data_IF_501718954294
#
_entry.id   IF_501718954294
#
_cell.length_a   1.000
_cell.length_b   1.000
_cell.length_c   1.000
_cell.angle_alpha   90.00
_cell.angle_beta   90.00
_cell.angle_gamma   90.00
#
_symmetry.space_group_name_H-M   'P 1'
#
loop_
_entity.id
_entity.type
_entity.pdbx_description
1 polymer ?
#
# COMPACT_ATOMS: atom_id res chain seq x y z
N UNK A 1 8.87 -1.87 -17.46
CA UNK A 1 9.41 -0.82 -16.36
C UNK A 1 8.92 0.71 -17.13
N UNK A 2 9.10 0.54 -18.35
CA UNK A 2 8.54 2.11 -19.15
C UNK A 2 7.17 2.92 -18.93
N UNK A 3 6.09 1.87 -18.24
CA UNK A 3 4.65 2.26 -18.18
C UNK A 3 4.27 2.71 -16.62
N UNK A 4 5.14 2.24 -15.78
CA UNK A 4 5.03 2.75 -13.99
C UNK A 4 5.85 4.02 -14.74
N UNK A 5 7.04 4.51 -15.34
CA UNK A 5 7.83 5.80 -15.12
C UNK A 5 6.30 6.83 -16.15
N UNK A 6 6.13 6.43 -16.45
CA UNK A 6 4.89 7.26 -17.51
C UNK A 6 3.41 7.27 -16.25
N UNK A 7 3.04 6.30 -15.78
CA UNK A 7 2.48 6.67 -14.92
C UNK A 7 2.37 7.66 -13.33
N UNK A 8 4.32 7.52 -13.02
CA UNK A 8 4.42 8.05 -11.97
C UNK A 8 4.75 9.54 -12.37
N UNK A 9 5.14 9.77 -13.51
CA UNK A 9 5.06 11.08 -14.55
C UNK A 9 4.28 11.94 -14.33
N UNK A 10 3.39 11.33 -14.65
CA UNK A 10 1.89 12.44 -14.43
C UNK A 10 1.62 11.99 -13.08
N UNK A 11 1.56 11.15 -12.15
CA UNK A 11 1.61 11.39 -10.56
C UNK A 11 2.16 12.56 -10.16
N UNK A 12 3.31 12.72 -10.94
CA UNK A 12 4.54 13.89 -10.22
C UNK A 12 4.14 15.17 -10.40
N UNK A 13 3.85 15.43 -11.71
CA UNK A 13 3.25 16.61 -12.69
C UNK A 13 2.07 17.02 -11.37
N UNK A 14 0.78 16.27 -11.00
CA UNK A 14 -0.49 16.26 -10.23
C UNK A 14 -0.04 16.66 -8.74
N UNK A 15 1.07 16.19 -8.40
CA UNK A 15 1.48 16.51 -6.71
C UNK A 15 2.46 17.78 -6.89
N UNK A 16 2.89 17.80 -8.11
CA UNK A 16 3.88 19.24 -7.79
C UNK A 16 2.86 20.53 -8.29
N UNK A 17 1.46 20.12 -8.88
CA UNK A 17 0.74 21.02 -9.42
C UNK A 17 -0.16 21.99 -7.76
N UNK A 18 -0.41 20.46 -7.21
CA UNK A 18 -1.51 20.63 -5.97
C UNK A 18 -0.69 21.42 -4.97
N UNK A 19 0.45 20.77 -4.54
CA UNK A 19 1.39 22.05 -4.09
C UNK A 19 1.74 23.01 -4.37
N UNK A 20 1.62 23.21 -5.33
CA UNK A 20 2.07 25.12 -5.96
C UNK A 20 0.51 25.72 -5.64
N UNK A 21 -0.80 25.16 -5.95
CA UNK A 21 -1.82 25.72 -5.16
C UNK A 21 -2.39 25.71 -4.13
N UNK A 22 -1.95 24.76 -3.17
CA UNK A 22 -1.86 24.75 -1.36
C UNK A 22 -1.25 26.33 -1.02
N UNK A 23 0.29 26.13 -1.36
CA UNK A 23 1.08 27.32 -1.20
C UNK A 23 0.11 28.58 -1.64
N UNK A 24 0.01 28.70 -3.08
CA UNK A 24 -0.79 29.86 -3.39
C UNK A 24 -1.85 30.79 -2.85
N UNK A 25 -2.86 29.22 -2.18
CA UNK A 25 -3.80 29.73 -1.53
C UNK A 25 -3.90 30.03 -0.27
N UNK A 26 -3.13 29.45 0.59
CA UNK A 26 -1.99 29.65 1.91
C UNK A 26 -1.73 31.20 2.14
N UNK A 27 -1.09 31.82 1.08
CA UNK A 27 -0.24 32.97 1.02
C UNK A 27 -0.89 34.12 0.51
N UNK A 28 -1.73 33.78 -0.65
CA UNK A 28 -2.80 34.70 -1.20
C UNK A 28 -4.23 34.28 -0.58
N UNK A 29 -4.74 35.09 -0.11
CA UNK A 29 -6.28 35.42 -0.10
C UNK A 29 -7.12 35.51 -1.08
N UNK A 30 -7.06 34.69 -2.45
CA UNK A 30 -7.84 34.55 -3.79
C UNK A 30 -9.16 33.92 -3.61
N UNK A 31 -9.91 34.55 -2.91
CA UNK A 31 -11.42 34.16 -2.85
C UNK A 31 -11.88 34.20 -4.30
N UNK A 32 -11.42 35.24 -5.04
CA UNK A 32 -12.41 35.68 -5.67
C UNK A 32 -10.81 35.24 -7.49
N UNK A 33 -12.11 34.73 -8.61
CA UNK A 33 -11.22 34.08 -9.22
C UNK A 33 -10.29 32.51 -9.35
N UNK A 34 -10.50 32.24 -7.78
CA UNK A 34 -9.49 30.45 -8.01
C UNK A 34 -9.08 29.96 -9.11
N UNK A 35 -9.85 29.43 -9.82
CA UNK A 35 -9.69 28.60 -10.75
C UNK A 35 -9.01 29.50 -12.15
N UNK A 36 -9.25 30.92 -12.17
CA UNK A 36 -7.87 31.53 -13.41
C UNK A 36 -6.51 31.60 -12.51
N UNK A 37 -6.24 31.68 -11.27
CA UNK A 37 -5.39 31.57 -11.04
C UNK A 37 -4.72 30.16 -10.68
N UNK A 38 -5.70 29.63 -10.59
CA UNK A 38 -4.70 28.02 -10.51
C UNK A 38 -4.48 27.79 -12.04
N UNK A 39 -5.45 28.07 -13.24
CA UNK A 39 -4.53 27.97 -14.41
C UNK A 39 -3.65 28.49 -14.78
N UNK A 40 -3.09 29.62 -14.21
CA UNK A 40 -2.86 30.39 -14.87
C UNK A 40 -1.21 30.03 -14.07
N UNK A 41 -1.07 29.79 -12.95
CA UNK A 41 -0.04 28.82 -12.34
C UNK A 41 0.49 27.41 -12.94
N UNK A 42 -0.50 26.33 -13.17
CA UNK A 42 -0.41 25.29 -14.13
C UNK A 42 -0.02 25.44 -15.60
N UNK A 43 -0.16 26.66 -16.18
CA UNK A 43 0.22 27.51 -17.30
C UNK A 43 2.03 27.82 -17.36
N UNK A 44 2.05 28.15 -15.92
CA UNK A 44 3.58 29.01 -15.61
C UNK A 44 3.92 27.75 -15.55
N UNK A 45 4.01 26.76 -14.75
CA UNK A 45 4.79 25.74 -13.97
C UNK A 45 5.32 24.50 -15.55
N UNK A 46 3.99 24.54 -16.18
CA UNK A 46 4.06 23.97 -17.61
C UNK A 46 5.14 24.86 -18.66
N UNK A 47 4.96 25.95 -18.61
CA UNK A 47 5.57 26.93 -19.57
C UNK A 47 7.17 26.69 -18.88
N UNK A 48 7.45 26.82 -17.86
CA UNK A 48 8.93 26.85 -17.40
C UNK A 48 9.51 25.27 -17.30
N UNK A 49 8.82 23.93 -17.09
CA UNK A 49 8.92 22.75 -17.06
C UNK A 49 9.71 22.47 -18.52
N UNK A 50 8.40 22.82 -19.46
CA UNK A 50 8.89 22.86 -20.96
C UNK A 50 10.09 23.56 -21.26
N UNK A 51 10.49 24.71 -20.98
CA UNK A 51 10.78 25.55 -21.77
C UNK A 51 12.54 24.93 -21.84
N UNK A 52 12.99 24.10 -21.07
CA UNK A 52 14.65 23.83 -21.39
C UNK A 52 14.80 22.52 -22.45
N UNK A 53 13.45 21.83 -22.85
CA UNK A 53 13.84 20.58 -23.95
C UNK A 53 13.31 21.33 -25.42
N UNK A 54 14.37 21.47 -26.05
CA UNK A 54 14.45 21.34 -27.68
C UNK A 54 14.55 20.74 -28.37
N UNK A 55 13.59 19.95 -28.74
CA UNK A 55 13.76 19.15 -29.41
C UNK A 55 12.87 19.26 -30.59
N UNK A 56 12.39 19.26 -32.03
CA UNK A 56 11.48 19.77 -32.91
C UNK A 56 10.12 19.07 -32.81
N UNK A 57 10.24 18.01 -32.55
CA UNK A 57 8.87 16.57 -32.03
C UNK A 57 8.64 16.03 -30.83
N UNK A 58 9.48 16.65 -29.74
CA UNK A 58 9.47 15.61 -28.44
C UNK A 58 9.55 16.36 -27.55
N UNK A 59 8.71 16.42 -26.83
CA UNK A 59 8.54 17.50 -25.38
C UNK A 59 8.28 16.45 -24.15
N UNK A 60 8.52 17.51 -23.11
CA UNK A 60 8.39 17.00 -21.68
C UNK A 60 7.64 18.16 -21.15
N UNK A 61 7.04 17.44 -19.48
CA UNK A 61 6.90 18.34 -18.95
C UNK A 61 7.68 17.81 -17.41
N UNK A 62 7.53 18.41 -16.53
CA UNK A 62 8.45 18.76 -15.47
C UNK A 62 8.59 17.24 -14.87
N UNK A 63 7.84 16.32 -14.40
CA UNK A 63 7.14 15.32 -14.22
C UNK A 63 8.19 13.97 -14.91
N UNK A 64 7.77 14.16 -16.34
CA UNK A 64 8.24 13.31 -17.40
C UNK A 64 9.91 13.67 -17.62
N UNK A 65 10.49 14.69 -17.60
CA UNK A 65 12.11 14.93 -17.61
C UNK A 65 12.74 13.50 -16.46
N UNK A 66 12.31 14.13 -14.73
CA UNK A 66 12.45 13.50 -14.03
C UNK A 66 12.23 11.88 -14.29
N UNK A 67 11.41 11.03 -14.55
CA UNK A 67 10.81 10.33 -15.02
C UNK A 67 11.67 9.19 -16.01
N UNK A 68 12.22 10.05 -17.06
CA UNK A 68 12.42 9.68 -18.17
C UNK A 68 11.81 9.63 -19.47
N UNK A 69 10.75 10.00 -19.46
CA UNK A 69 9.51 9.99 -20.25
C UNK A 69 9.58 11.29 -21.17
N UNK A 70 9.39 10.93 -22.37
CA UNK A 70 9.22 11.77 -23.59
C UNK A 70 8.01 11.71 -24.25
N UNK A 71 7.53 12.42 -24.79
CA UNK A 71 5.97 12.44 -25.75
C UNK A 71 6.35 12.89 -26.94
N UNK A 72 5.79 12.64 -27.82
CA UNK A 72 6.57 12.36 -29.29
C UNK A 72 5.07 13.67 -29.78
N UNK A 73 5.25 14.69 -29.67
CA UNK A 73 4.28 15.64 -30.05
C UNK A 73 4.39 16.84 -29.70
N UNK A 74 4.26 18.44 -30.34
CA UNK A 74 4.31 19.44 -30.33
C UNK A 74 3.75 20.06 -28.93
N UNK A 75 4.91 21.08 -28.20
CA UNK A 75 4.64 21.59 -26.61
C UNK A 75 3.37 22.23 -27.17
N UNK A 76 2.56 22.78 -28.22
CA UNK A 76 1.17 23.44 -28.07
C UNK A 76 0.26 21.68 -27.92
N UNK A 77 0.33 20.76 -28.87
CA UNK A 77 -0.70 20.09 -28.41
C UNK A 77 -0.31 19.11 -26.87
N UNK A 78 0.71 19.36 -26.36
CA UNK A 78 0.93 18.84 -25.34
C UNK A 78 0.20 19.42 -24.10
N UNK A 79 0.56 20.76 -24.40
CA UNK A 79 -0.03 22.21 -23.64
C UNK A 79 -2.06 21.92 -23.77
N UNK A 80 -2.74 21.36 -24.89
CA UNK A 80 -3.93 21.75 -24.68
C UNK A 80 -4.40 19.97 -24.07
N UNK A 81 -3.57 18.92 -24.43
CA UNK A 81 -3.55 17.76 -23.80
C UNK A 81 -3.44 18.18 -21.86
N UNK A 82 -2.24 18.49 -21.73
CA UNK A 82 -2.30 18.36 -19.94
C UNK A 82 -3.12 19.61 -19.36
N UNK A 83 -3.22 20.69 -19.79
CA UNK A 83 -3.71 22.18 -18.78
C UNK A 83 -4.95 22.33 -19.33
N UNK A 84 -5.23 22.33 -21.31
CA UNK A 84 -6.11 23.06 -21.12
C UNK A 84 -7.66 22.22 -21.11
N UNK A 85 -7.27 20.71 -21.59
CA UNK A 85 -8.29 19.83 -21.33
C UNK A 85 -9.07 20.14 -19.67
N UNK A 86 -8.31 20.04 -19.07
CA UNK A 86 -9.18 20.47 -17.60
C UNK A 86 -9.41 21.54 -17.23
N UNK A 87 -9.31 22.25 -17.69
CA UNK A 87 -9.47 23.36 -17.50
C UNK A 87 -10.73 23.70 -18.07
N UNK A 88 -11.03 23.20 -19.53
CA UNK A 88 -12.39 23.48 -20.12
C UNK A 88 -13.02 22.47 -19.57
N UNK A 89 -12.57 20.97 -18.94
CA UNK A 89 -13.71 20.65 -18.21
C UNK A 89 -14.31 20.89 -17.25
N UNK A 90 -13.43 21.71 -15.93
CA UNK A 90 -14.20 22.23 -15.43
C UNK A 90 -15.22 23.29 -15.33
N UNK A 91 -14.68 24.46 -16.50
CA UNK A 91 -15.40 25.52 -16.84
C UNK A 91 -16.97 24.82 -17.38
N UNK A 92 -16.22 23.86 -18.09
CA UNK A 92 -18.12 23.19 -18.95
C UNK A 92 -18.59 22.85 -17.88
N UNK A 93 -18.26 22.34 -17.05
CA UNK A 93 -19.06 21.12 -15.79
C UNK A 93 -19.72 22.33 -15.21
N UNK A 94 -19.16 23.18 -14.74
CA UNK A 94 -19.97 24.92 -13.76
C UNK A 94 -20.89 25.36 -14.37
N UNK A 95 -20.66 25.62 -15.76
CA UNK A 95 -21.46 26.17 -16.55
C UNK A 95 -22.99 25.11 -16.94
N UNK A 96 -22.39 23.59 -16.88
CA UNK A 96 -23.69 22.82 -17.42
C UNK A 96 -24.34 22.48 -15.70
N UNK A 97 -23.86 22.60 -14.91
CA UNK A 97 -24.21 23.02 -13.20
C UNK A 97 -24.80 23.77 -13.09
N UNK A 98 -24.58 24.78 -13.04
CA UNK A 98 -24.78 25.99 -12.17
C UNK A 98 -25.83 26.60 -13.24
N UNK A 99 -26.42 26.31 -14.16
CA UNK A 99 -27.49 26.79 -14.93
C UNK A 99 -28.88 26.48 -14.62
N UNK A 100 -29.74 27.30 -14.34
CA UNK A 100 -30.78 27.12 -13.77
C UNK A 100 -32.07 26.67 -14.94
N UNK A 101 -33.07 26.16 -14.26
CA UNK A 101 -34.02 25.12 -15.80
C UNK A 101 -34.51 26.37 -16.39
N UNK A 102 -33.90 26.18 -17.88
CA UNK A 102 -34.44 27.20 -19.05
C UNK A 102 -33.92 27.66 -20.46
N UNK A 103 -32.79 27.65 -19.90
CA UNK A 103 -31.55 27.74 -21.05
C UNK A 103 -31.34 26.53 -21.63
N UNK A 104 -30.62 26.87 -22.81
CA UNK A 104 -30.21 25.92 -23.86
C UNK A 104 -29.11 24.65 -23.21
N UNK A 105 -28.59 25.13 -22.25
CA UNK A 105 -27.32 23.86 -20.91
C UNK A 105 -28.58 22.82 -20.51
N UNK A 106 -29.56 23.28 -19.95
CA UNK A 106 -30.53 22.22 -19.68
C UNK A 106 -30.61 21.15 -20.60
N UNK A 107 -31.46 21.66 -21.66
CA UNK A 107 -31.13 20.49 -22.74
C UNK A 107 -29.87 19.54 -22.84
N UNK A 108 -28.73 20.23 -23.00
CA UNK A 108 -27.40 19.25 -23.11
C UNK A 108 -26.90 18.92 -21.98
N UNK A 109 -27.78 18.83 -20.55
CA UNK A 109 -26.80 18.42 -19.60
C UNK A 109 -27.64 16.70 -19.56
N UNK A 110 -28.15 16.20 -20.43
CA UNK A 110 -28.75 14.42 -20.22
C UNK A 110 -27.36 14.19 -21.37
N UNK A 111 -27.22 15.18 -22.45
CA UNK A 111 -26.04 14.61 -23.67
C UNK A 111 -24.34 14.86 -23.07
N UNK A 112 -24.05 15.64 -21.89
CA UNK A 112 -22.87 15.77 -20.94
C UNK A 112 -22.83 14.41 -20.41
N UNK A 113 -23.62 14.21 -19.51
CA UNK A 113 -23.92 12.76 -18.64
C UNK A 113 -23.61 11.72 -19.41
N UNK A 114 -24.49 11.59 -20.79
CA UNK A 114 -24.15 10.44 -20.98
C UNK A 114 -22.19 10.26 -22.17
N UNK A 115 -22.01 11.51 -22.18
CA UNK A 115 -20.88 11.71 -22.74
C UNK A 115 -19.49 11.72 -21.59
N UNK A 116 -19.88 11.64 -20.52
CA UNK A 116 -18.89 11.90 -19.53
C UNK A 116 -19.22 10.02 -19.04
N UNK A 117 -20.20 9.05 -19.55
CA UNK A 117 -20.28 7.58 -18.49
C UNK A 117 -19.36 6.86 -20.17
N UNK A 118 -19.09 7.68 -21.46
CA UNK A 118 -18.77 7.19 -22.85
C UNK A 118 -17.51 7.39 -22.45
N UNK A 119 -17.30 8.88 -21.90
CA UNK A 119 -15.76 9.00 -21.70
C UNK A 119 -14.83 8.32 -20.97
N UNK A 120 -15.86 8.02 -19.85
CA UNK A 120 -15.31 7.21 -18.85
C UNK A 120 -15.28 5.53 -19.08
N UNK A 121 -16.25 5.07 -19.66
CA UNK A 121 -16.06 3.49 -20.34
C UNK A 121 -14.72 3.58 -21.28
N UNK A 122 -14.55 4.68 -22.34
CA UNK A 122 -13.45 5.08 -23.28
C UNK A 122 -12.26 4.79 -22.70
N UNK A 123 -12.05 5.75 -21.49
CA UNK A 123 -10.87 5.74 -20.90
C UNK A 123 -10.41 4.24 -19.72
N UNK A 124 -11.79 3.55 -19.24
CA UNK A 124 -11.30 1.89 -18.47
C UNK A 124 -10.68 1.22 -19.57
N UNK A 125 -11.51 1.33 -20.96
CA UNK A 125 -10.73 0.31 -22.03
C UNK A 125 -9.70 0.91 -22.77
N UNK A 126 -9.18 2.34 -22.58
CA UNK A 126 -7.74 2.28 -23.29
C UNK A 126 -6.63 2.60 -22.17
N UNK A 127 -7.46 2.39 -20.59
CA UNK A 127 -6.23 2.47 -19.56
C UNK A 127 -5.89 0.48 -19.80
N UNK A 128 -7.10 -0.14 -19.67
CA UNK A 128 -7.29 -2.00 -20.10
C UNK A 128 -5.99 -1.61 -21.26
N UNK A 129 -6.31 -1.37 -22.39
CA UNK A 129 -5.55 -2.20 -23.31
C UNK A 129 -3.87 -1.37 -23.14
N UNK A 130 -3.71 -0.37 -22.14
CA UNK A 130 -2.67 0.69 -21.97
C UNK A 130 -1.52 -0.10 -21.12
N UNK A 131 -2.30 -1.08 -20.50
CA UNK A 131 -1.42 -2.34 -19.38
C UNK A 131 -1.56 -3.42 -20.17
N UNK A 132 -2.35 -3.63 -21.01
CA UNK A 132 -2.11 -5.17 -21.83
C UNK A 132 -1.55 -5.19 -22.71
N UNK A 133 -0.81 -3.91 -23.46
CA UNK A 133 0.00 -3.33 -24.40
C UNK A 133 1.57 -4.32 -24.06
N UNK A 134 1.88 -4.82 -24.96
CA UNK A 134 3.37 -5.52 -24.94
C UNK A 134 4.16 -4.93 -25.35
N UNK A 135 5.13 -4.05 -25.17
CA UNK A 135 6.58 -3.78 -25.70
C UNK A 135 6.65 -2.83 -26.67
N UNK A 136 5.88 -3.41 -28.14
CA UNK A 136 5.83 -3.26 -29.69
C UNK A 136 4.52 -2.50 -30.05
N UNK A 137 3.24 -2.71 -29.27
CA UNK A 137 1.77 -2.41 -29.72
C UNK A 137 1.40 -0.99 -29.93
N UNK A 138 0.84 -0.69 -30.77
CA UNK A 138 1.27 1.12 -30.71
C UNK A 138 0.17 1.58 -29.72
N UNK A 139 -0.36 1.12 -28.62
CA UNK A 139 -1.25 1.71 -27.44
C UNK A 139 -0.32 2.40 -26.48
N UNK A 140 0.70 3.17 -26.73
CA UNK A 140 0.77 4.38 -26.19
C UNK A 140 0.75 5.61 -25.04
N UNK A 141 -0.70 5.44 -25.17
CA UNK A 141 -1.94 6.57 -25.23
C UNK A 141 -2.49 6.48 -23.73
N UNK A 142 -1.81 7.55 -22.68
CA UNK A 142 -2.08 7.65 -21.27
C UNK A 142 -3.57 7.40 -21.24
N UNK A 143 -4.65 8.76 -21.52
CA UNK A 143 -5.88 8.77 -21.96
C UNK A 143 -6.64 8.44 -23.37
N UNK A 144 -7.85 8.84 -23.51
CA UNK A 144 -8.50 8.88 -24.57
C UNK A 144 -8.06 10.47 -25.27
N UNK A 145 -7.89 11.32 -24.57
CA UNK A 145 -7.52 12.75 -25.31
C UNK A 145 -6.07 12.58 -25.89
N UNK A 146 -5.09 11.72 -25.07
CA UNK A 146 -3.98 12.08 -25.51
C UNK A 146 -3.85 10.88 -27.39
N UNK A 147 -4.98 9.81 -27.06
CA UNK A 147 -5.18 9.14 -28.35
C UNK A 147 -5.84 10.01 -29.48
N UNK A 148 -6.46 10.94 -29.16
CA UNK A 148 -6.98 12.18 -30.17
C UNK A 148 -6.39 12.61 -30.69
N UNK A 149 -5.00 13.59 -29.80
CA UNK A 149 -4.57 14.04 -30.17
C UNK A 149 -3.17 13.50 -30.57
N UNK A 150 -2.82 12.57 -30.58
CA UNK A 150 -1.63 11.73 -30.91
C UNK A 150 -0.51 12.21 -30.31
N UNK A 151 -1.21 12.32 -29.36
CA UNK A 151 0.30 12.39 -28.16
C UNK A 151 0.99 11.22 -27.55
N UNK A 152 1.59 10.81 -28.18
CA UNK A 152 2.27 9.08 -27.51
C UNK A 152 3.30 9.22 -26.52
N UNK A 153 3.52 8.62 -25.75
CA UNK A 153 4.61 8.74 -24.59
C UNK A 153 5.29 7.45 -24.90
N UNK A 154 6.86 8.21 -25.32
CA UNK A 154 7.70 7.18 -25.35
C UNK A 154 9.09 6.98 -24.22
N UNK A 155 9.49 5.98 -23.55
CA UNK A 155 10.59 6.01 -22.59
C UNK A 155 11.61 5.71 -23.40
N UNK A 156 13.01 6.28 -23.13
CA UNK A 156 14.29 5.84 -23.56
C UNK A 156 14.52 4.67 -23.16
N UNK A 157 14.54 3.38 -23.55
CA UNK A 157 14.94 1.85 -22.94
C UNK A 157 16.40 1.75 -23.19
N UNK A 158 17.20 2.65 -24.18
CA UNK A 158 18.78 2.79 -24.36
C UNK A 158 19.74 3.16 -23.62
N UNK A 159 18.86 4.77 -23.04
CA UNK A 159 19.27 5.27 -21.79
C UNK A 159 18.44 5.86 -20.79
N UNK A 160 18.22 5.04 -20.25
CA UNK A 160 16.71 5.38 -19.05
C UNK A 160 17.93 6.44 -18.37
N UNK A 161 16.98 7.68 -18.03
CA UNK A 161 17.45 8.35 -16.88
C UNK A 161 18.03 8.12 -15.38
N UNK A 162 19.32 8.07 -15.09
CA UNK A 162 19.74 7.26 -13.84
C UNK A 162 19.16 7.91 -12.66
N UNK A 163 18.42 9.17 -13.04
CA UNK A 163 18.15 9.46 -11.25
C UNK A 163 16.61 8.84 -10.80
N UNK A 164 15.80 8.73 -11.83
CA UNK A 164 14.51 7.56 -11.54
C UNK A 164 14.65 6.42 -10.99
N UNK A 165 15.77 5.68 -12.18
CA UNK A 165 15.82 4.09 -11.57
C UNK A 165 16.65 3.77 -10.22
N UNK A 166 17.37 5.08 -9.86
CA UNK A 166 18.55 4.89 -8.67
C UNK A 166 17.35 5.26 -7.88
N UNK A 167 16.44 6.18 -7.73
CA UNK A 167 15.81 6.46 -6.21
C UNK A 167 14.48 5.43 -6.23
N UNK A 168 13.45 5.03 -7.61
CA UNK A 168 13.10 3.64 -7.68
C UNK A 168 13.75 2.37 -6.71
N UNK A 169 15.26 1.96 -7.65
CA UNK A 169 16.20 0.91 -6.77
C UNK A 169 16.15 1.22 -5.44
N UNK A 170 16.48 2.52 -4.92
CA UNK A 170 17.17 2.86 -3.50
C UNK A 170 15.75 2.51 -2.71
N UNK A 171 14.46 2.90 -2.86
CA UNK A 171 13.45 2.68 -2.24
C UNK A 171 12.94 1.08 -2.01
N UNK A 172 12.96 0.56 -3.23
CA UNK A 172 12.62 -0.99 -3.22
C UNK A 172 13.72 -1.71 -2.12
N UNK A 173 15.36 -1.18 -2.51
CA UNK A 173 16.15 -1.40 -1.49
C UNK A 173 15.95 -1.13 -0.10
N UNK A 174 15.50 -0.04 0.24
CA UNK A 174 15.31 0.26 1.95
C UNK A 174 14.11 -0.15 1.75
N UNK A 175 12.76 -0.50 1.44
CA UNK A 175 11.53 -1.47 1.82
C UNK A 175 12.26 -3.11 2.01
N UNK A 176 12.98 -3.44 0.77
CA UNK A 176 13.48 -4.75 1.25
C UNK A 176 14.35 -4.84 2.54
N UNK A 177 14.86 -4.02 2.88
CA UNK A 177 15.96 -4.09 4.17
C UNK A 177 14.58 -4.28 5.14
N UNK A 178 13.97 -3.35 5.20
CA UNK A 178 13.04 -3.37 6.41
C UNK A 178 12.34 -4.58 6.88
N UNK A 179 11.39 -5.23 5.39
CA UNK A 179 11.34 -6.45 5.83
C UNK A 179 12.09 -7.41 6.23
N UNK A 180 13.64 -7.09 5.53
CA UNK A 180 14.67 -8.34 6.10
C UNK A 180 14.43 -8.15 7.91
N UNK A 181 14.82 -7.02 8.09
CA UNK A 181 14.59 -6.40 9.82
C UNK A 181 13.43 -7.01 10.32
N UNK A 182 12.14 -7.22 9.58
CA UNK A 182 11.11 -7.30 10.30
C UNK A 182 10.73 -8.89 10.60
N UNK A 183 10.99 -9.18 9.49
CA UNK A 183 11.74 -11.33 9.44
C UNK A 183 12.74 -11.42 10.41
N UNK A 184 13.72 -10.59 10.69
CA UNK A 184 14.63 -10.82 11.50
C UNK A 184 14.60 -10.95 13.06
N UNK A 185 13.31 -9.64 13.31
CA UNK A 185 13.41 -9.45 14.84
C UNK A 185 12.02 -10.30 15.28
N UNK A 186 11.19 -11.21 13.76
CA UNK A 186 10.46 -12.14 14.56
C UNK A 186 10.65 -13.52 14.84
N UNK A 187 11.67 -13.71 13.79
CA UNK A 187 12.39 -15.02 13.80
C UNK A 187 13.16 -15.33 15.15
N UNK A 188 13.88 -14.16 15.72
CA UNK A 188 14.50 -13.74 16.86
C UNK A 188 13.05 -14.06 18.10
N UNK A 189 12.32 -13.65 18.23
CA UNK A 189 11.31 -13.46 18.59
C UNK A 189 10.79 -14.63 19.02
N UNK A 190 10.52 -15.44 18.19
CA UNK A 190 10.16 -17.12 17.66
C UNK A 190 10.58 -17.53 18.50
N UNK A 191 12.36 -17.75 17.76
CA UNK A 191 13.21 -19.00 18.18
C UNK A 191 13.52 -18.43 19.70
N UNK A 192 14.42 -17.39 19.62
CA UNK A 192 15.27 -17.02 21.23
C UNK A 192 14.77 -16.66 22.34
N UNK A 193 13.21 -16.15 22.02
CA UNK A 193 13.27 -15.58 23.19
C UNK A 193 11.97 -16.27 23.96
N UNK A 194 11.04 -17.12 22.91
CA UNK A 194 10.98 -17.91 23.36
C UNK A 194 11.44 -19.56 23.61
N UNK A 195 12.21 -20.10 23.18
CA UNK A 195 13.55 -21.41 23.77
C UNK A 195 14.24 -20.75 24.57
N UNK A 196 14.15 -19.60 25.08
CA UNK A 196 15.19 -19.34 26.31
C UNK A 196 14.80 -20.15 27.52
N UNK A 197 14.58 -21.48 27.82
CA UNK A 197 14.76 -22.58 28.63
C UNK A 197 16.14 -22.76 28.43
N UNK A 198 16.91 -22.48 27.61
CA UNK A 198 18.25 -22.39 27.73
C UNK A 198 19.02 -21.41 28.83
N UNK A 199 18.53 -19.68 28.84
CA UNK A 199 18.84 -18.75 29.87
C UNK A 199 18.19 -18.90 31.11
N UNK A 200 17.19 -19.85 31.41
CA UNK A 200 16.97 -19.94 32.78
C UNK A 200 17.35 -21.35 33.54
N UNK A 201 18.51 -21.70 33.49
CA UNK A 201 19.22 -22.84 33.99
C UNK A 201 18.96 -23.05 35.45
N UNK A 202 18.18 -23.09 35.39
CA UNK A 202 17.35 -23.15 37.19
C UNK A 202 17.00 -24.48 37.26
N UNK A 203 18.68 -25.58 37.63
CA UNK A 203 17.80 -26.33 38.25
C UNK A 203 17.58 -26.60 39.31
N UNK A 204 15.69 -26.78 39.63
CA UNK A 204 15.22 -27.17 40.07
C UNK A 204 15.38 -28.14 41.24
N UNK A 205 16.63 -27.96 42.16
CA UNK A 205 16.85 -28.80 43.15
C UNK A 205 15.05 -29.88 43.27
N UNK A 206 14.97 -31.12 43.53
CA UNK A 206 14.31 -31.60 43.71
C UNK A 206 14.19 -31.70 45.61
N UNK A 207 13.35 -30.87 46.08
CA UNK A 207 13.19 -30.77 47.44
C UNK A 207 12.30 -32.10 47.98
N UNK A 208 12.87 -32.77 48.46
CA UNK A 208 12.43 -34.09 49.28
C UNK A 208 11.52 -33.50 50.31
N UNK A 209 10.46 -32.49 50.63
CA UNK A 209 9.59 -32.80 51.77
C UNK A 209 8.47 -33.57 52.10
N UNK A 210 8.58 -34.38 52.75
CA UNK A 210 7.35 -35.67 53.22
C UNK A 210 6.19 -34.58 53.46
N UNK A 211 4.77 -35.70 53.00
CA UNK A 211 3.93 -35.28 53.78
C UNK A 211 3.01 -34.39 54.58
N UNK A 212 1.94 -33.88 53.47
CA UNK A 212 0.74 -33.49 54.06
C UNK A 212 -0.10 -33.97 53.34
N UNK A 213 -1.09 -34.55 54.34
CA UNK A 213 -2.80 -35.03 53.56
C UNK A 213 -3.33 -33.85 53.64
N UNK A 214 -4.68 -33.34 53.11
CA UNK A 214 -5.48 -32.84 53.14
C UNK A 214 -5.51 -31.34 52.22
N UNK A 215 -5.92 -31.55 50.73
CA UNK A 215 -6.93 -30.79 50.28
C UNK A 215 -6.93 -31.06 48.54
N UNK A 216 -8.05 -31.49 47.61
CA UNK A 216 -7.86 -31.92 46.34
C UNK A 216 -7.89 -31.04 45.90
N UNK A 217 -8.00 -29.82 45.76
CA UNK A 217 -8.29 -28.74 45.21
C UNK A 217 -7.46 -27.78 44.30
N UNK A 218 -6.25 -28.32 44.48
CA UNK A 218 -5.00 -27.76 43.95
C UNK A 218 -4.18 -28.64 42.50
N UNK A 219 -3.87 -28.28 41.50
CA UNK A 219 -2.88 -28.47 40.55
C UNK A 219 -1.69 -28.83 41.07
N UNK A 220 -1.21 -30.24 41.21
CA UNK A 220 0.06 -31.14 42.08
C UNK A 220 1.41 -30.68 40.70
N UNK A 221 0.79 -30.12 39.89
CA UNK A 221 2.35 -29.45 38.74
C UNK A 221 2.25 -28.06 38.97
N UNK A 222 1.39 -27.18 39.13
CA UNK A 222 1.79 -25.51 39.11
C UNK A 222 1.30 -25.50 40.40
N UNK A 223 0.79 -25.66 41.79
CA UNK A 223 -0.03 -25.53 42.78
C UNK A 223 -0.85 -24.09 42.64
N UNK A 224 -1.45 -24.30 41.50
CA UNK A 224 -2.76 -23.28 40.96
C UNK A 224 -4.73 -23.77 41.33
N UNK A 225 -5.10 -23.37 40.92
CA UNK A 225 -6.43 -24.12 40.92
C UNK A 225 -7.01 -24.36 39.42
N UNK A 226 -6.69 -25.56 39.09
CA UNK A 226 -6.98 -26.36 37.68
C UNK A 226 -8.58 -26.08 37.00
N UNK A 227 -7.62 -25.79 35.93
CA UNK A 227 -8.40 -25.42 34.85
C UNK A 227 -8.52 -26.38 33.88
N UNK A 228 -9.82 -27.08 33.94
CA UNK A 228 -10.37 -28.15 33.29
C UNK A 228 -9.89 -29.38 34.08
N UNK A 229 -10.54 -29.75 34.87
CA UNK A 229 -9.82 -30.83 36.13
C UNK A 229 -9.62 -32.33 35.73
N UNK A 230 -8.64 -32.09 35.49
CA UNK A 230 -8.29 -34.25 35.41
C UNK A 230 -7.39 -34.47 36.33
N UNK A 231 -7.85 -35.84 36.77
CA UNK A 231 -7.28 -36.83 38.12
C UNK A 231 -6.62 -37.60 37.54
N UNK A 232 -5.44 -37.95 38.00
CA UNK A 232 -4.27 -38.83 37.07
C UNK A 232 -4.86 -39.94 37.64
N UNK A 233 -4.88 -41.41 37.52
CA UNK A 233 -5.17 -42.97 37.94
C UNK A 233 -4.08 -43.50 39.32
N UNK A 234 -2.64 -43.22 39.00
CA UNK A 234 -1.75 -43.53 39.55
C UNK A 234 -1.93 -43.22 41.14
N UNK A 235 -1.92 -41.88 41.68
CA UNK A 235 -2.23 -41.14 42.82
C UNK A 235 -3.51 -40.20 43.14
N UNK A 236 -4.50 -40.54 42.49
CA UNK A 236 -5.79 -39.65 42.44
C UNK A 236 -5.19 -38.41 42.55
N UNK A 237 -4.26 -37.83 42.21
CA UNK A 237 -3.85 -35.92 42.23
C UNK A 237 -4.65 -35.46 40.90
N UNK A 238 -4.94 -34.21 41.27
CA UNK A 238 -5.48 -33.14 40.43
C UNK A 238 -4.37 -32.47 39.58
N UNK A 239 -5.08 -32.29 38.31
CA UNK A 239 -4.53 -31.52 37.42
C UNK A 239 -5.27 -30.67 36.83
N UNK A 240 -4.51 -29.59 36.21
CA UNK A 240 -5.05 -28.94 34.78
C UNK A 240 -4.70 -29.90 33.85
N UNK A 241 -5.77 -29.51 32.57
CA UNK A 241 -5.61 -30.57 31.41
C UNK A 241 -4.16 -30.11 30.61
N UNK A 242 -3.56 -29.27 30.77
CA UNK A 242 -1.94 -28.80 29.73
C UNK A 242 -0.89 -29.52 30.99
N UNK A 243 -1.34 -29.76 32.21
CA UNK A 243 -0.50 -30.13 32.89
C UNK A 243 -0.14 -31.94 32.91
N UNK A 244 -1.49 -32.45 33.10
CA UNK A 244 -1.92 -33.81 32.63
C UNK A 244 -1.28 -34.19 32.00
N UNK A 245 -1.31 -33.73 30.49
CA UNK A 245 -0.47 -34.05 28.93
C UNK A 245 0.54 -34.16 29.30
N UNK A 246 1.64 -33.03 29.90
CA UNK A 246 2.87 -33.03 30.25
C UNK A 246 3.36 -34.26 30.62
N UNK A 247 2.45 -34.66 32.09
CA UNK A 247 2.71 -35.49 33.17
C UNK A 247 3.12 -36.80 32.46
N UNK A 248 1.87 -37.21 31.34
CA UNK A 248 2.13 -37.95 30.26
C UNK A 248 3.20 -38.44 29.57
N UNK A 249 3.22 -36.91 28.31
CA UNK A 249 4.13 -37.01 27.71
C UNK A 249 5.86 -37.46 28.86
N UNK A 250 5.69 -36.57 29.76
CA UNK A 250 6.90 -36.91 30.57
C UNK A 250 7.24 -38.62 31.38
N UNK A 251 6.27 -39.27 31.13
CA UNK A 251 6.04 -40.72 32.02
C UNK A 251 6.26 -40.46 33.56
N UNK A 252 6.26 -39.76 33.61
CA UNK A 252 6.44 -39.49 35.66
C UNK A 252 5.23 -38.46 36.01
N UNK A 253 4.95 -38.98 36.86
CA UNK A 253 3.77 -38.50 37.89
C UNK A 253 5.02 -37.50 38.96
N UNK A 254 3.96 -36.03 38.69
CA UNK A 254 4.91 -34.72 39.00
C UNK A 254 4.65 -35.09 40.94
N UNK A 255 3.61 -35.66 41.10
CA UNK A 255 2.63 -35.81 42.83
C UNK A 255 3.81 -37.22 43.35
N UNK A 256 3.72 -38.62 42.55
CA UNK A 256 4.30 -39.59 43.36
C UNK A 256 5.15 -40.43 42.71
N UNK A 257 5.70 -39.95 41.66
CA UNK A 257 7.14 -40.12 41.00
C UNK A 257 7.05 -41.61 40.34
N UNK A 258 5.60 -41.80 39.88
CA UNK A 258 5.45 -43.32 39.57
C UNK A 258 5.37 -43.21 37.92
N UNK A 259 6.04 -43.88 37.34
CA UNK A 259 6.21 -44.31 35.97
C UNK A 259 5.45 -45.60 35.72
N UNK A 260 4.49 -45.73 36.25
CA UNK A 260 3.89 -46.74 35.69
C UNK A 260 1.94 -46.36 36.02
N UNK A 261 1.40 -47.13 34.39
CA UNK A 261 -0.24 -46.50 34.46
C UNK A 261 -0.09 -45.25 34.38
N UNK A 262 0.34 -44.32 33.61
CA UNK A 262 -0.05 -42.95 33.72
C UNK A 262 -1.39 -42.67 32.62
N UNK A 263 -2.63 -42.97 33.30
CA UNK A 263 -3.93 -42.74 32.56
C UNK A 263 -4.40 -41.49 33.14
N UNK A 264 -5.24 -40.94 33.06
CA UNK A 264 -5.56 -39.18 33.72
C UNK A 264 -7.03 -39.32 32.54
N UNK A 265 -8.15 -39.08 33.58
CA UNK A 265 -9.81 -39.13 33.22
C UNK A 265 -10.22 -37.58 33.56
N UNK A 266 -10.84 -37.22 32.91
CA UNK A 266 -11.91 -35.76 33.42
C UNK A 266 -12.59 -36.48 34.73
N UNK A 267 -12.77 -34.69 35.52
CA UNK A 267 -13.40 -34.93 36.69
C UNK A 267 -14.99 -34.43 36.63
N UNK A 268 -15.18 -34.52 35.60
CA UNK A 268 -16.69 -34.27 35.06
C UNK A 268 -17.55 -35.03 35.09
#
# INVERSE_FOLDING_TARGET
>A
MSRVAQLDSTALDQELHSLFRTELSQNLDIHKNEEEWHFVLDTLVFFFGSKFFQKAHQTKTYGSELSGVTYNCKRRTLYIVAILSSYLGSKISKKVYSTTDGTVWSRLKPLYVYLSHFYSAADLVNFACFLLSTGQSDFKYLTPIHRLLGASSSTDTYNPVSFYHNTVYAGIEFQNRQLLWNAILEFFNATLLNNARWLNGRRQRPSTTKMSAQLPEICARCQELPTNPFQIQCCQANYCYVCVIRAIDSKCCDNCSSSTNLRAEPIY
#
